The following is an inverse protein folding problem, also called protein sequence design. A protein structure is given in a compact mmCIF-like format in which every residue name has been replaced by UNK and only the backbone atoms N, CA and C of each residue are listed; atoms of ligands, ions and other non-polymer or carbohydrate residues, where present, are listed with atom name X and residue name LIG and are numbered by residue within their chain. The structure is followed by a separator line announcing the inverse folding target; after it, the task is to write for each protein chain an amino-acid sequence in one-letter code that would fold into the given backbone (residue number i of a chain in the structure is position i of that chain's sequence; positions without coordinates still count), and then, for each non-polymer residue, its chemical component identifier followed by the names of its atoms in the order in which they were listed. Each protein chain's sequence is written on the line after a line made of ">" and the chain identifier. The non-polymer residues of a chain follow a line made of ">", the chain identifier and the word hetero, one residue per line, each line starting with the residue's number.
data_IF_986854119535
#
_entry.id   IF_986854119535
#
_cell.length_a   1.000
_cell.length_b   1.000
_cell.length_c   1.000
_cell.angle_alpha   90.00
_cell.angle_beta   90.00
_cell.angle_gamma   90.00
#
_symmetry.space_group_name_H-M   'P 1'
#
loop_
_entity.id
_entity.type
_entity.pdbx_description
1 polymer ?
#
# COMPACT_ATOMS: atom_id res chain seq x y z
N UNK A 1 20.13 7.40 6.40
CA UNK A 1 19.35 7.39 7.22
C UNK A 1 19.07 8.23 8.50
N UNK A 2 20.01 9.50 8.17
CA UNK A 2 19.53 10.48 8.63
C UNK A 2 18.55 11.99 7.55
N UNK A 3 18.39 11.83 6.95
CA UNK A 3 17.68 12.50 5.90
C UNK A 3 16.49 11.68 6.36
N UNK A 4 16.01 10.97 6.22
CA UNK A 4 14.65 9.94 6.23
C UNK A 4 14.54 10.38 7.85
N UNK A 5 14.99 10.23 8.88
CA UNK A 5 14.71 10.56 10.18
C UNK A 5 14.55 12.52 10.85
N UNK A 6 15.20 12.88 9.34
CA UNK A 6 15.09 14.66 9.48
C UNK A 6 13.52 14.99 8.68
N UNK A 7 12.70 13.84 7.76
CA UNK A 7 11.90 13.99 7.14
C UNK A 7 10.45 13.60 8.04
N UNK A 8 10.99 12.85 8.97
CA UNK A 8 9.85 12.80 10.19
C UNK A 8 9.65 13.62 11.09
N UNK A 9 10.70 14.43 11.82
CA UNK A 9 10.80 15.36 12.27
C UNK A 9 10.11 16.49 11.85
N UNK A 10 10.45 17.09 10.29
CA UNK A 10 9.66 17.99 9.85
C UNK A 10 8.06 17.89 9.74
N UNK A 11 7.73 16.45 9.36
CA UNK A 11 6.34 16.32 9.19
C UNK A 11 5.52 16.60 10.79
N UNK A 12 5.95 16.12 11.85
CA UNK A 12 5.59 16.61 12.99
C UNK A 12 5.72 17.97 13.29
N UNK A 13 6.81 19.29 12.76
CA UNK A 13 6.96 20.49 12.94
C UNK A 13 5.82 20.71 11.71
N UNK A 14 5.18 20.23 10.49
CA UNK A 14 3.92 20.51 10.00
C UNK A 14 2.53 19.94 10.18
N UNK A 15 2.66 19.99 11.76
CA UNK A 15 1.53 19.21 12.47
C UNK A 15 0.99 18.06 12.36
N UNK A 16 1.65 17.11 11.57
CA UNK A 16 1.10 15.47 11.80
C UNK A 16 1.15 14.87 13.12
N UNK A 17 0.10 14.12 12.91
CA UNK A 17 -0.53 13.65 14.61
C UNK A 17 0.34 12.31 14.90
N UNK A 18 0.56 11.43 13.87
CA UNK A 18 1.52 10.28 13.83
C UNK A 18 2.02 10.34 12.15
N UNK A 19 3.50 9.75 12.81
CA UNK A 19 4.31 9.14 11.02
C UNK A 19 4.84 8.12 11.01
N UNK A 20 4.64 7.43 10.10
CA UNK A 20 5.01 6.26 9.58
C UNK A 20 6.16 6.12 8.48
N UNK A 21 6.94 5.12 8.75
CA UNK A 21 8.14 5.21 8.00
C UNK A 21 8.81 3.67 7.34
N UNK A 22 8.63 3.61 6.28
CA UNK A 22 9.52 2.29 5.33
C UNK A 22 10.72 2.36 5.69
N UNK A 23 11.25 1.11 6.13
CA UNK A 23 12.56 0.26 5.89
C UNK A 23 12.58 -0.51 5.06
N UNK A 24 13.61 -1.28 4.76
CA UNK A 24 14.33 -2.50 3.63
C UNK A 24 14.26 -3.79 5.18
N UNK A 25 14.84 -4.67 4.77
CA UNK A 25 15.28 -5.99 5.34
C UNK A 25 17.09 -6.34 5.01
N UNK A 26 17.72 -5.08 4.73
CA UNK A 26 19.32 -5.75 4.17
C UNK A 26 20.05 -4.39 4.62
N UNK A 27 20.77 -4.40 4.92
CA UNK A 27 21.70 -3.18 5.21
C UNK A 27 21.74 -2.52 6.14
N UNK A 28 21.83 -1.48 7.01
CA UNK A 28 21.18 -0.42 7.61
C UNK A 28 19.77 -0.41 8.17
N UNK A 29 19.32 -1.39 8.22
CA UNK A 29 17.34 -1.17 8.55
C UNK A 29 17.35 -1.15 9.73
N UNK A 30 17.76 -1.97 10.96
CA UNK A 30 17.94 -1.85 12.12
C UNK A 30 18.26 -0.63 12.89
N UNK A 31 19.36 0.23 12.26
CA UNK A 31 19.90 1.15 12.58
C UNK A 31 18.91 2.57 12.34
N UNK A 32 18.73 2.75 10.90
CA UNK A 32 17.58 3.37 10.34
C UNK A 32 16.42 3.40 11.08
N UNK A 33 15.70 2.21 11.41
CA UNK A 33 14.50 1.81 12.36
C UNK A 33 14.60 2.49 13.76
N UNK A 34 15.52 2.29 14.34
CA UNK A 34 16.14 3.18 15.32
C UNK A 34 15.99 4.45 15.69
N UNK A 35 16.66 5.29 14.39
CA UNK A 35 16.76 6.72 14.30
C UNK A 35 15.43 6.70 13.78
N UNK A 36 14.58 6.48 13.17
CA UNK A 36 13.17 7.01 12.77
C UNK A 36 12.41 7.01 14.06
N UNK A 37 12.44 5.85 15.03
CA UNK A 37 12.13 5.60 16.26
C UNK A 37 12.12 7.33 17.21
N UNK A 38 13.61 7.20 17.09
CA UNK A 38 13.68 8.81 18.10
C UNK A 38 13.13 9.48 17.33
N UNK A 39 13.43 9.56 16.50
CA UNK A 39 12.80 10.76 15.77
C UNK A 39 11.01 10.99 15.83
N UNK A 40 10.63 10.65 16.73
CA UNK A 40 8.98 10.16 17.55
C UNK A 40 8.35 8.86 15.98
N UNK A 41 8.88 8.34 15.00
CA UNK A 41 7.99 7.73 14.13
C UNK A 41 7.12 6.32 15.27
N UNK A 42 5.94 5.95 15.35
CA UNK A 42 5.81 4.88 15.67
C UNK A 42 5.06 3.97 15.09
N UNK A 43 5.23 3.88 13.73
CA UNK A 43 4.92 3.22 12.62
C UNK A 43 5.90 2.80 12.03
N UNK A 44 6.49 1.72 11.90
CA UNK A 44 7.97 0.89 11.05
C UNK A 44 7.26 0.09 9.88
N UNK A 45 7.30 0.55 8.82
CA UNK A 45 6.56 -0.42 7.94
C UNK A 45 8.19 -0.76 7.15
N UNK A 46 8.09 -2.26 7.35
CA UNK A 46 9.17 -3.38 6.99
C UNK A 46 8.69 -3.72 5.10
N UNK A 47 9.06 -2.93 4.45
CA UNK A 47 8.60 -3.30 2.72
C UNK A 47 9.91 -4.39 2.26
N UNK A 48 9.10 -5.05 1.81
CA UNK A 48 10.06 -5.68 0.45
C UNK A 48 8.76 -6.06 -0.89
N UNK A 49 9.54 -6.68 -1.65
CA UNK A 49 8.41 -6.89 -3.17
C UNK A 49 7.65 -8.37 -2.32
N UNK A 50 8.23 -9.20 -1.80
CA UNK A 50 7.80 -10.77 -1.54
C UNK A 50 7.84 -10.52 0.16
N UNK A 51 7.03 -10.77 0.90
CA UNK A 51 7.26 -10.59 2.34
C UNK A 51 7.40 -12.33 3.07
N UNK A 52 7.10 -12.74 2.51
CA UNK A 52 6.78 -14.31 3.00
C UNK A 52 8.71 -14.97 2.87
N UNK A 53 9.64 -14.35 3.46
CA UNK A 53 11.20 -14.20 3.22
C UNK A 53 11.83 -14.22 4.47
N UNK A 54 13.02 -15.30 4.33
CA UNK A 54 13.87 -15.54 5.44
C UNK A 54 14.28 -13.93 5.97
N UNK A 55 14.40 -13.00 5.23
CA UNK A 55 14.81 -11.83 5.59
C UNK A 55 14.01 -11.17 6.71
N UNK A 56 12.73 -11.39 5.92
CA UNK A 56 11.74 -10.35 6.68
C UNK A 56 11.24 -11.19 7.78
N UNK A 57 11.26 -12.58 7.92
CA UNK A 57 11.44 -12.62 9.68
C UNK A 57 12.77 -12.41 10.49
N UNK A 58 13.67 -12.41 9.43
CA UNK A 58 14.94 -11.69 10.39
C UNK A 58 14.88 -10.23 11.10
N UNK A 59 14.09 -9.76 9.70
CA UNK A 59 14.43 -8.10 10.12
C UNK A 59 13.04 -8.11 11.32
N UNK A 60 11.78 -8.68 11.12
CA UNK A 60 10.70 -8.06 11.85
C UNK A 60 10.93 -8.83 13.49
N UNK A 61 11.88 -10.20 13.86
CA UNK A 61 12.37 -10.82 14.99
C UNK A 61 13.25 -9.00 15.50
N UNK A 62 14.35 -9.13 14.92
CA UNK A 62 15.14 -8.11 15.30
C UNK A 62 14.81 -6.44 15.69
N UNK A 63 13.71 -5.83 14.55
CA UNK A 63 13.15 -5.01 14.81
C UNK A 63 12.16 -4.81 16.19
N UNK A 64 11.49 -5.83 16.53
CA UNK A 64 10.43 -6.38 17.32
C UNK A 64 11.90 -6.04 18.53
N UNK A 65 12.61 -6.95 18.50
CA UNK A 65 13.66 -7.10 19.98
C UNK A 65 14.46 -5.68 20.18
N UNK A 66 14.20 -5.14 19.05
CA UNK A 66 15.27 -3.73 19.33
C UNK A 66 14.43 -2.24 19.98
N UNK A 67 12.99 -1.90 19.73
CA UNK A 67 12.12 -1.27 20.13
C UNK A 67 11.35 -1.58 20.48
N UNK A 68 10.79 -2.72 20.96
CA UNK A 68 9.71 -3.15 22.04
C UNK A 68 8.63 -2.82 21.13
N UNK A 69 7.17 -3.20 22.37
CA UNK A 69 6.11 -2.94 22.05
C UNK A 69 5.51 -1.45 21.44
N UNK A 70 6.09 -0.72 21.90
CA UNK A 70 5.75 0.65 21.87
C UNK A 70 6.06 1.45 20.43
N UNK A 71 6.43 0.37 19.43
CA UNK A 71 6.53 0.65 17.93
C UNK A 71 5.43 -0.19 17.15
N UNK A 72 4.38 0.54 16.70
CA UNK A 72 3.82 -0.51 15.28
C UNK A 72 4.83 -0.96 14.26
N UNK A 73 4.64 -2.27 14.06
CA UNK A 73 5.44 -2.79 12.82
C UNK A 73 4.20 -3.23 11.79
N UNK A 74 4.13 -2.15 10.56
CA UNK A 74 3.53 -2.83 9.22
C UNK A 74 4.58 -4.03 8.55
N UNK A 75 4.18 -4.99 8.11
CA UNK A 75 4.51 -5.59 7.43
C UNK A 75 4.20 -6.36 5.90
N UNK A 76 5.17 -6.27 4.75
CA UNK A 76 4.42 -6.76 3.65
C UNK A 76 5.54 -6.94 2.47
N UNK A 77 5.12 -6.83 1.24
CA UNK A 77 3.88 -7.67 0.59
C UNK A 77 3.69 -9.10 0.87
N UNK A 78 2.58 -9.50 1.08
CA UNK A 78 1.90 -10.53 1.29
C UNK A 78 0.89 -11.10 0.49
N UNK A 79 0.33 -12.43 0.10
CA UNK A 79 -0.43 -12.72 -0.89
C UNK A 79 -1.32 -14.01 0.03
N UNK A 80 -1.07 -14.81 0.78
CA UNK A 80 -1.51 -16.29 1.31
C UNK A 80 -1.78 -15.76 2.69
N UNK A 81 -2.80 -16.71 3.37
CA UNK A 81 -3.05 -16.92 4.55
C UNK A 81 -1.95 -17.40 5.55
N UNK A 82 -1.15 -18.34 5.12
CA UNK A 82 0.17 -18.93 4.98
C UNK A 82 1.13 -17.83 5.66
N UNK A 83 1.53 -16.93 5.00
CA UNK A 83 2.56 -15.75 4.95
C UNK A 83 1.89 -14.89 6.16
N UNK A 84 0.67 -14.56 6.43
CA UNK A 84 -0.17 -14.12 6.87
C UNK A 84 0.89 -14.31 8.65
N UNK A 85 -0.44 -15.84 8.38
CA UNK A 85 0.31 -16.38 9.82
C UNK A 85 1.95 -15.99 10.42
N UNK A 86 2.57 -16.52 9.55
CA UNK A 86 4.10 -16.42 9.34
C UNK A 86 4.55 -14.85 9.90
N UNK A 87 4.52 -14.09 9.40
CA UNK A 87 4.77 -12.64 9.46
C UNK A 87 4.04 -12.10 11.03
N UNK A 88 3.18 -12.45 11.18
CA UNK A 88 2.55 -12.00 12.41
C UNK A 88 3.41 -13.26 13.92
N UNK A 89 3.84 -14.42 13.71
CA UNK A 89 4.08 -14.97 14.38
C UNK A 89 5.93 -14.36 14.53
N UNK A 90 6.41 -13.69 13.49
CA UNK A 90 7.75 -12.98 13.73
C UNK A 90 7.81 -12.00 13.73
N UNK A 91 5.96 -11.36 14.30
CA UNK A 91 6.12 -9.72 15.51
C UNK A 91 5.39 -9.15 14.56
N UNK A 92 4.92 -9.18 13.48
CA UNK A 92 4.38 -7.23 12.67
C UNK A 92 2.74 -7.50 13.46
N UNK A 93 2.37 -6.34 13.66
CA UNK A 93 0.79 -6.08 14.11
C UNK A 93 -0.11 -5.72 12.82
N UNK A 94 0.41 -5.24 11.84
CA UNK A 94 -0.45 -5.32 10.29
C UNK A 94 0.17 -5.65 9.00
N UNK A 95 -0.17 -6.15 8.30
CA UNK A 95 -0.17 -6.73 6.96
C UNK A 95 -0.15 -5.97 5.97
N UNK A 96 0.44 -5.56 4.99
CA UNK A 96 0.64 -5.20 3.59
C UNK A 96 0.36 -6.65 2.55
N UNK A 97 -1.43 -6.38 2.37
CA UNK A 97 -1.74 -7.63 1.18
C UNK A 97 -1.97 -7.09 0.33
N UNK A 98 -0.91 -7.83 -1.12
CA UNK A 98 -0.87 -7.65 -2.60
C UNK A 98 0.06 -7.46 -2.93
N UNK A 99 0.72 -8.57 -4.12
CA UNK A 99 2.25 -8.98 -4.90
C UNK A 99 1.51 -8.74 -6.18
N UNK A 100 1.70 -7.72 -7.12
CA UNK A 100 1.95 -7.52 -8.77
C UNK A 100 0.46 -6.49 -8.66
N UNK A 101 -0.17 -5.58 -7.69
CA UNK A 101 -1.28 -5.33 -7.95
C UNK A 101 -1.45 -4.17 -8.36
N UNK A 102 -0.07 -3.14 -8.29
CA UNK A 102 -0.11 -2.00 -8.43
C UNK A 102 0.39 -1.81 -9.81
N UNK A 103 -0.50 -0.75 -9.88
CA UNK A 103 -0.65 0.10 -11.22
C UNK A 103 0.76 0.32 -12.28
N UNK A 104 1.79 0.50 -12.12
CA UNK A 104 3.06 0.50 -12.20
C UNK A 104 4.45 -0.65 -12.02
N UNK A 105 3.55 -1.54 -11.51
CA UNK A 105 4.14 -2.64 -11.18
C UNK A 105 4.46 -4.10 -12.06
N UNK A 106 5.67 -4.72 -12.17
CA UNK A 106 6.30 -5.59 -13.29
C UNK A 106 5.82 -6.81 -12.74
N UNK A 107 6.25 -7.39 -11.49
CA UNK A 107 6.45 -8.16 -10.88
C UNK A 107 6.04 -9.48 -11.30
N UNK A 108 4.28 -9.57 -11.97
CA UNK A 108 4.04 -10.61 -12.42
C UNK A 108 4.52 -10.76 -13.42
N UNK A 109 5.02 -9.90 -14.28
CA UNK A 109 5.65 -10.05 -15.95
C UNK A 109 6.80 -10.41 -15.43
N UNK A 110 8.12 -9.84 -14.94
CA UNK A 110 8.88 -10.25 -14.78
C UNK A 110 9.53 -11.52 -14.03
N UNK A 111 8.79 -11.42 -13.04
CA UNK A 111 8.88 -12.97 -12.19
C UNK A 111 7.81 -14.22 -12.24
N UNK A 112 6.70 -14.27 -13.01
CA UNK A 112 6.00 -14.69 -13.33
C UNK A 112 5.23 -15.14 -11.20
N UNK A 113 5.28 -14.30 -10.66
CA UNK A 113 4.52 -14.47 -9.01
C UNK A 113 3.62 -12.98 -8.94
N UNK A 114 2.93 -13.40 -8.37
CA UNK A 114 1.18 -12.05 -8.12
C UNK A 114 0.20 -13.22 -8.10
N UNK A 115 -0.77 -12.24 -7.18
CA UNK A 115 -2.17 -12.68 -6.55
C UNK A 115 -3.17 -11.69 -7.42
N UNK A 116 -4.29 -12.13 -7.65
CA UNK A 116 -5.12 -10.95 -7.66
C UNK A 116 -5.49 -10.48 -6.10
N UNK A 117 -5.60 -9.06 -6.18
CA UNK A 117 -5.24 -8.41 -4.55
C UNK A 117 -6.36 -9.10 -3.74
N UNK A 118 -7.78 -8.90 -4.44
CA UNK A 118 -8.62 -9.42 -3.77
C UNK A 118 -9.16 -10.50 -3.09
N UNK A 119 -8.39 -11.50 -4.32
CA UNK A 119 -8.34 -13.26 -3.68
C UNK A 119 -7.49 -13.19 -2.17
N UNK A 120 -6.34 -12.26 -2.32
CA UNK A 120 -4.98 -12.56 -1.15
C UNK A 120 -6.18 -12.01 0.24
N UNK A 121 -6.58 -10.74 0.32
CA UNK A 121 -7.17 -10.78 1.11
C UNK A 121 -8.07 -11.44 1.64
N UNK A 122 -8.82 -12.12 1.03
CA UNK A 122 -10.35 -13.25 1.66
C UNK A 122 -9.00 -14.78 2.10
N UNK A 123 -7.81 -14.85 1.26
CA UNK A 123 -7.12 -16.03 2.09
C UNK A 123 -6.33 -15.17 3.37
N UNK A 124 -6.01 -14.03 3.46
CA UNK A 124 -5.38 -13.82 4.72
C UNK A 124 -6.77 -13.45 6.13
N UNK A 125 -7.56 -12.85 5.41
CA UNK A 125 -8.65 -12.52 6.65
C UNK A 125 -9.40 -13.77 7.11
N UNK A 126 -9.08 -14.99 6.19
CA UNK A 126 -9.87 -16.48 6.43
C UNK A 126 -9.12 -16.98 7.60
N UNK A 127 -7.80 -17.05 7.90
CA UNK A 127 -7.06 -17.30 8.75
C UNK A 127 -7.31 -16.84 10.37
N UNK A 128 -8.04 -16.00 10.24
CA UNK A 128 -8.26 -15.02 12.08
C UNK A 128 -7.70 -14.96 12.65
N UNK A 129 -6.14 -14.68 12.25
CA UNK A 129 -4.87 -14.13 12.59
C UNK A 129 -4.62 -12.90 13.65
N UNK A 130 -5.95 -12.20 13.70
CA UNK A 130 -5.92 -10.78 14.66
C UNK A 130 -5.28 -9.92 14.66
N UNK A 131 -4.83 -9.89 13.43
CA UNK A 131 -3.83 -8.73 12.65
C UNK A 131 -4.61 -8.24 11.90
N UNK A 132 -4.28 -6.53 11.87
CA UNK A 132 -4.77 -5.42 11.13
C UNK A 132 -4.50 -5.76 9.27
N UNK A 133 -5.35 -5.93 8.28
CA UNK A 133 -4.89 -6.15 7.04
C UNK A 133 -5.29 -4.82 6.57
N UNK A 134 -4.47 -4.57 5.67
CA UNK A 134 -4.12 -3.59 4.44
C UNK A 134 -3.75 -3.87 2.92
N UNK A 135 -4.93 -3.92 2.69
CA UNK A 135 -5.50 -4.07 0.82
C UNK A 135 -4.47 -2.91 -0.09
N UNK A 136 -3.06 -3.41 -0.21
CA UNK A 136 -2.59 -2.75 -1.21
C UNK A 136 -2.09 -3.48 -2.59
N UNK A 137 -2.57 -2.73 -3.40
CA UNK A 137 -2.56 -2.60 -4.82
C UNK A 137 -3.97 -3.07 -5.68
N UNK A 138 -4.22 -2.37 -7.03
CA UNK A 138 -5.69 -2.32 -7.74
C UNK A 138 -6.36 -1.68 -7.28
N UNK A 139 -6.72 -0.89 -6.72
CA UNK A 139 -7.51 0.07 -6.04
C UNK A 139 -7.39 1.14 -7.43
N UNK A 140 -8.34 1.12 -8.09
CA UNK A 140 -8.61 2.55 -9.01
C UNK A 140 -10.07 3.33 -8.63
N UNK A 141 -10.60 3.17 -7.65
CA UNK A 141 -11.37 3.89 -7.46
C UNK A 141 -12.62 3.39 -5.76
N UNK A 142 -13.73 3.66 -5.50
CA UNK A 142 -14.27 3.53 -4.43
C UNK A 142 -14.69 2.35 -4.15
N UNK A 143 -15.54 2.23 -5.31
CA UNK A 143 -15.96 0.72 -5.54
C UNK A 143 -15.04 -0.70 -5.04
N UNK A 144 -13.74 -0.09 -5.23
CA UNK A 144 -12.69 -1.07 -5.33
C UNK A 144 -12.37 -1.06 -3.97
N UNK A 145 -12.00 0.21 -3.29
CA UNK A 145 -11.91 0.17 -1.62
C UNK A 145 -12.76 -0.31 -1.41
N UNK A 146 -14.34 -0.37 -1.34
CA UNK A 146 -15.75 -1.36 -0.55
C UNK A 146 -15.48 -2.52 -0.81
N UNK A 147 -14.94 -2.91 -2.39
CA UNK A 147 -14.90 -3.91 -2.28
C UNK A 147 -13.63 -4.99 -1.40
N UNK A 148 -12.89 -4.10 -1.08
CA UNK A 148 -11.47 -4.26 -0.30
C UNK A 148 -12.24 -4.78 1.28
N UNK A 149 -12.59 -3.86 1.90
CA UNK A 149 -13.26 -3.55 2.80
C UNK A 149 -14.30 -4.89 3.21
N UNK A 150 -15.18 -5.04 2.33
CA UNK A 150 -15.90 -6.00 2.62
C UNK A 150 -15.24 -7.42 2.47
N UNK A 151 -14.11 -7.36 1.73
CA UNK A 151 -13.35 -9.02 1.72
C UNK A 151 -12.15 -8.96 3.06
N UNK A 152 -12.61 -8.36 3.66
CA UNK A 152 -11.89 -8.22 5.21
C UNK A 152 -10.97 -7.52 5.78
N UNK A 153 -10.37 -6.37 4.46
CA UNK A 153 -9.41 -5.62 4.82
C UNK A 153 -9.95 -4.38 5.66
N UNK A 154 -9.15 -3.88 6.96
CA UNK A 154 -9.41 -2.61 7.74
C UNK A 154 -8.80 -1.50 7.08
N UNK A 155 -8.44 -1.67 6.42
CA UNK A 155 -7.82 0.00 5.22
C UNK A 155 -7.56 -0.68 4.19
N UNK A 156 -7.02 0.74 3.38
CA UNK A 156 -6.15 0.10 2.27
C UNK A 156 -4.77 1.43 1.42
N UNK A 157 -4.29 0.64 1.02
CA UNK A 157 -3.00 1.88 0.50
C UNK A 157 -3.48 2.19 -0.64
N UNK A 158 -3.29 3.32 -1.31
CA UNK A 158 -3.26 4.01 -2.82
C UNK A 158 -2.15 4.46 -2.88
N UNK A 159 -2.19 4.72 -4.19
CA UNK A 159 -1.00 5.18 -5.12
C UNK A 159 -1.61 5.74 -6.17
N UNK A 160 -1.38 5.22 -7.12
CA UNK A 160 -2.16 5.83 -8.50
C UNK A 160 -2.95 6.62 -8.20
N UNK A 161 -3.66 7.05 -7.38
CA UNK A 161 -4.81 7.68 -7.32
C UNK A 161 -4.84 9.18 -6.57
N UNK A 162 -3.69 9.14 -6.06
CA UNK A 162 -2.90 10.20 -5.60
C UNK A 162 -2.26 10.96 -5.90
N UNK A 163 -1.31 10.30 -7.00
CA UNK A 163 0.15 10.46 -7.52
C UNK A 163 -0.08 11.31 -8.40
N UNK A 164 -1.04 12.51 -9.12
CA UNK A 164 -1.55 13.29 -10.41
C UNK A 164 -1.98 14.85 -9.13
N UNK A 165 -2.13 14.62 -7.37
CA UNK A 165 -2.29 14.96 -6.66
C UNK A 165 -1.30 16.68 -6.57
N UNK A 166 -1.58 17.58 -6.13
CA UNK A 166 -0.59 19.00 -5.80
C UNK A 166 0.74 18.38 -4.58
N UNK A 167 0.30 17.44 -3.44
CA UNK A 167 0.86 17.17 -1.91
C UNK A 167 1.44 16.18 -2.29
N UNK A 168 1.33 15.05 -3.69
CA UNK A 168 2.46 14.41 -4.69
C UNK A 168 3.85 14.76 -4.56
N UNK A 169 4.42 13.61 -4.55
CA UNK A 169 6.20 14.67 -5.01
C UNK A 169 6.14 14.14 -6.63
N UNK A 170 6.92 15.15 -7.81
CA UNK A 170 7.27 15.88 -8.55
C UNK A 170 6.23 16.57 -9.13
N UNK A 171 7.08 17.04 -10.65
CA UNK A 171 6.61 18.48 -11.68
C UNK A 171 5.37 17.96 -12.27
N UNK A 172 4.83 19.10 -12.57
CA UNK A 172 3.50 19.09 -13.28
C UNK A 172 4.10 19.58 -14.84
N UNK A 173 4.07 18.61 -15.63
CA UNK A 173 4.67 19.60 -16.83
C UNK A 173 3.23 19.36 -18.12
N UNK A 174 3.62 20.18 -19.19
CA UNK A 174 2.44 20.08 -19.86
C UNK A 174 2.70 19.25 -21.28
N UNK A 175 1.49 18.37 -21.61
CA UNK A 175 1.67 17.37 -23.43
C UNK A 175 1.54 18.32 -24.46
N UNK A 176 1.84 17.90 -25.29
CA UNK A 176 1.48 18.47 -26.89
C UNK A 176 0.46 18.72 -26.92
N UNK A 177 -0.62 17.98 -25.99
CA UNK A 177 -1.94 18.21 -26.65
C UNK A 177 -2.32 19.30 -25.42
N UNK A 178 -1.65 19.70 -24.97
CA UNK A 178 -2.19 20.93 -23.52
C UNK A 178 -2.67 20.15 -22.54
N UNK A 179 -2.61 18.80 -22.24
CA UNK A 179 -3.18 18.24 -20.52
C UNK A 179 -2.00 18.42 -19.65
N UNK A 180 -1.79 18.82 -18.59
CA UNK A 180 -1.71 18.83 -17.18
C UNK A 180 -1.11 17.23 -16.85
N UNK A 181 -0.32 17.17 -16.68
CA UNK A 181 0.59 15.68 -16.43
C UNK A 181 1.38 15.64 -15.42
N UNK A 182 1.45 14.97 -14.52
CA UNK A 182 2.70 14.31 -13.20
C UNK A 182 3.71 13.39 -13.63
N UNK A 183 4.79 12.96 -13.29
CA UNK A 183 5.63 11.90 -13.21
C UNK A 183 4.98 11.07 -12.33
N UNK A 184 4.88 9.76 -12.60
CA UNK A 184 4.91 8.90 -11.54
C UNK A 184 5.63 7.74 -12.10
N UNK A 185 6.13 7.14 -11.21
CA UNK A 185 7.22 6.26 -10.71
C UNK A 185 7.48 5.13 -9.56
N UNK A 186 7.28 4.21 -9.91
CA UNK A 186 7.68 3.13 -8.81
C UNK A 186 8.60 2.95 -7.89
N UNK A 187 8.90 2.65 -6.91
CA UNK A 187 10.12 2.55 -6.32
C UNK A 187 11.43 1.52 -6.84
N UNK A 188 10.89 0.31 -7.25
CA UNK A 188 11.30 -0.75 -7.81
C UNK A 188 11.98 -0.44 -9.63
N UNK A 189 11.08 0.96 -10.08
CA UNK A 189 12.16 1.42 -11.67
C UNK A 189 13.42 1.66 -11.51
N UNK A 190 13.70 1.37 -13.08
CA UNK A 190 15.06 1.56 -12.96
C UNK A 190 15.79 3.00 -12.31
N UNK A 191 14.83 4.02 -12.49
CA UNK A 191 15.01 5.82 -12.45
C UNK A 191 15.06 5.54 -10.91
N UNK A 192 13.85 5.25 -10.24
CA UNK A 192 13.81 5.55 -8.57
C UNK A 192 15.35 4.24 -7.99
N UNK A 193 15.85 3.67 -8.58
CA UNK A 193 16.62 2.62 -7.62
C UNK A 193 18.07 3.11 -8.17
N UNK A 194 18.28 3.99 -8.85
CA UNK A 194 19.35 4.61 -9.04
C UNK A 194 19.35 6.14 -8.53
N UNK A 195 18.60 6.37 -8.33
CA UNK A 195 19.01 7.84 -7.35
C UNK A 195 19.20 6.95 -5.91
N UNK A 196 18.44 6.14 -5.44
CA UNK A 196 18.67 6.00 -4.15
C UNK A 196 19.67 4.68 -3.70
N UNK A 197 19.91 3.83 -4.75
CA UNK A 197 20.96 3.07 -4.35
C UNK A 197 22.17 3.46 -5.63
N UNK A 198 22.29 4.48 -6.03
CA UNK A 198 22.93 4.58 -7.49
C UNK A 198 23.42 3.30 -8.47
N UNK A 199 22.71 2.42 -8.46
CA UNK A 199 22.60 1.28 -9.00
C UNK A 199 21.32 0.39 -9.20
N UNK A 200 21.23 -0.14 -9.78
CA UNK A 200 19.69 -1.12 -10.42
C UNK A 200 19.96 -2.12 -10.62
N UNK A 201 18.90 -3.41 -9.62
CA UNK A 201 19.02 -4.98 -10.12
C UNK A 201 17.55 -5.37 -10.72
N UNK A 202 16.23 -5.83 -10.36
CA UNK A 202 15.73 -6.15 -10.95
C UNK A 202 14.97 -5.42 -10.90
N UNK A 203 14.11 -4.65 -12.22
CA UNK A 203 13.39 -3.94 -12.55
C UNK A 203 11.51 -4.30 -12.69
N UNK A 204 11.51 -4.35 -11.43
CA UNK A 204 9.53 -4.72 -11.12
C UNK A 204 8.83 -3.78 -11.02
N UNK A 205 9.57 -2.34 -11.45
CA UNK A 205 8.65 -1.25 -11.99
C UNK A 205 8.44 -0.76 -12.96
N UNK A 206 7.85 0.36 -13.22
CA UNK A 206 8.02 1.13 -14.29
C UNK A 206 8.05 2.77 -13.75
N UNK A 207 8.44 3.92 -14.81
CA UNK A 207 8.35 5.33 -14.67
C UNK A 207 7.09 5.36 -15.76
N UNK A 208 6.08 6.58 -15.72
CA UNK A 208 5.04 6.74 -15.92
C UNK A 208 4.43 7.57 -15.84
N UNK A 209 3.53 8.41 -16.53
CA UNK A 209 2.48 10.11 -16.44
C UNK A 209 1.31 9.72 -15.95
N UNK A 210 0.94 10.44 -15.04
CA UNK A 210 -0.45 10.61 -14.35
C UNK A 210 -1.00 11.59 -14.82
N UNK A 211 -2.42 11.76 -15.08
CA UNK A 211 -2.85 13.21 -15.20
C UNK A 211 -2.98 13.89 -13.45
N UNK A 212 -2.53 15.24 -14.09
CA UNK A 212 -3.26 16.19 -12.97
C UNK A 212 -4.30 16.27 -12.23
N UNK A 213 -4.44 16.44 -10.94
CA UNK A 213 -5.72 16.35 -10.24
C UNK A 213 -6.55 17.01 -9.19
N UNK A 214 -5.35 18.09 -9.09
CA UNK A 214 -5.14 19.33 -8.44
C UNK A 214 -4.99 19.10 -6.84
N UNK A 215 -5.40 19.26 -5.53
CA UNK A 215 -5.62 18.97 -4.68
C UNK A 215 -6.09 17.97 -4.18
N UNK A 216 -4.99 16.73 -3.08
CA UNK A 216 -5.72 15.46 -2.69
C UNK A 216 -6.57 15.90 -1.86
N UNK A 217 -6.85 16.54 -1.24
CA UNK A 217 -8.63 16.85 -0.39
C UNK A 217 -10.05 16.53 -1.53
N UNK A 218 -9.77 16.98 -2.93
CA UNK A 218 -11.21 16.63 -3.48
C UNK A 218 -10.97 15.16 -3.68
N UNK A 219 -10.33 14.55 -4.17
CA UNK A 219 -9.77 13.40 -4.52
C UNK A 219 -10.07 12.31 -3.43
N UNK A 220 -9.91 12.81 -2.02
CA UNK A 220 -10.31 12.21 -0.93
C UNK A 220 -11.51 12.19 -0.38
N UNK A 221 -12.63 13.34 -0.98
CA UNK A 221 -13.80 13.99 -0.72
C UNK A 221 -14.96 12.76 -1.59
N UNK A 222 -14.00 12.70 -2.91
CA UNK A 222 -14.32 11.86 -4.09
C UNK A 222 -14.69 10.29 -3.40
N UNK A 223 -13.26 9.71 -3.01
CA UNK A 223 -13.36 8.49 -2.63
C UNK A 223 -14.38 7.96 -1.45
N UNK A 224 -14.26 9.07 -0.32
CA UNK A 224 -15.41 9.01 0.79
C UNK A 224 -16.77 8.61 0.77
N UNK A 225 -17.12 9.88 0.01
CA UNK A 225 -18.62 9.85 -1.02
C UNK A 225 -19.07 8.45 -1.59
N UNK A 226 -17.85 7.83 -2.61
CA UNK A 226 -18.12 6.67 -2.63
C UNK A 226 -18.14 5.30 -1.62
N UNK A 227 -17.07 5.35 -0.83
CA UNK A 227 -17.52 4.34 0.45
C UNK A 227 -18.55 4.91 1.09
N UNK A 228 -19.25 5.75 1.22
CA UNK A 228 -20.37 5.69 1.73
C UNK A 228 -21.56 5.65 1.35
N UNK A 229 -21.65 5.70 0.27
CA UNK A 229 -22.75 5.18 -1.10
C UNK A 229 -22.90 3.38 -1.13
N UNK A 230 -21.05 2.95 -0.79
CA UNK A 230 -21.44 1.55 -0.94
C UNK A 230 -21.27 0.84 0.76
N UNK A 231 -21.35 1.67 1.38
CA UNK A 231 -21.56 1.20 3.11
C UNK A 231 -23.07 1.04 2.76
N UNK A 232 -24.00 2.02 2.23
CA UNK A 232 -25.45 2.51 2.37
C UNK A 232 -25.79 1.33 1.83
N UNK A 233 -25.42 1.24 0.40
CA UNK A 233 -25.99 -0.16 -0.72
C UNK A 233 -26.06 -1.60 0.08
N UNK A 234 -24.94 -1.77 0.97
CA UNK A 234 -25.12 -2.83 1.48
C UNK A 234 -25.61 -2.77 3.12
N UNK A 235 -26.46 -1.90 3.72
CA UNK A 235 -27.30 -1.69 4.82
C UNK A 235 -26.02 -1.75 6.14
N UNK A 236 -25.03 -1.22 6.16
CA UNK A 236 -23.79 -1.06 6.60
C UNK A 236 -23.50 0.15 7.06
N UNK A 237 -23.14 0.33 8.73
CA UNK A 237 -22.84 1.16 9.05
C UNK A 237 -21.41 0.82 9.42
N UNK A 238 -20.95 0.09 9.99
CA UNK A 238 -19.61 -0.04 10.35
C UNK A 238 -19.01 -0.97 9.66
N UNK A 239 -17.77 -1.11 9.32
CA UNK A 239 -16.97 -2.82 8.45
C UNK A 239 -17.28 -4.05 8.93
N UNK A 240 -17.32 -4.21 9.78
CA UNK A 240 -18.78 -5.67 10.44
C UNK A 240 -19.59 -5.43 10.19
N UNK A 241 -20.21 -4.63 9.47
CA UNK A 241 -21.85 -5.00 8.86
C UNK A 241 -21.39 -5.49 7.59
N UNK A 242 -20.70 -4.04 6.65
CA UNK A 242 -20.62 -4.40 5.52
C UNK A 242 -20.17 -5.75 5.38
N UNK A 243 -19.04 -6.59 6.14
CA UNK A 243 -18.25 -7.89 5.96
C UNK A 243 -19.29 -8.87 6.26
N UNK A 244 -20.54 -8.54 6.85
CA UNK A 244 -21.71 -9.76 7.55
C UNK A 244 -22.61 -9.42 5.84
N UNK A 245 -22.82 -8.27 5.47
CA UNK A 245 -24.04 -8.35 4.68
C UNK A 245 -23.70 -8.36 3.36
N UNK A 246 -22.47 -8.49 2.80
CA UNK A 246 -21.41 -8.36 1.69
C UNK A 246 -21.87 -9.53 1.39
N UNK A 247 -21.90 -9.83 -0.85
CA UNK A 247 -22.26 -10.80 -1.19
C UNK A 247 -21.48 -11.25 -2.29
N UNK A 248 -20.77 -11.53 -2.38
CA UNK A 248 -19.52 -11.60 -3.81
C UNK A 248 -19.86 -12.41 -4.98
N UNK A 249 -20.11 -12.05 -6.36
CA UNK A 249 -20.22 -12.78 -7.38
C UNK A 249 -19.46 -12.88 -8.15
N UNK A 250 -19.14 -14.11 -9.01
CA UNK A 250 -17.94 -14.32 -10.28
C UNK A 250 -18.08 -13.61 -11.20
N UNK A 251 -17.20 -12.56 -12.18
CA UNK A 251 -18.17 -11.67 -13.28
C UNK A 251 -17.35 -12.26 -14.04
N UNK A 252 -18.05 -12.48 -15.67
CA UNK A 252 -17.47 -12.51 -16.71
C UNK A 252 -16.64 -11.41 -17.20
N UNK A 253 -16.15 -11.59 -18.39
CA UNK A 253 -15.63 -10.56 -19.07
C UNK A 253 -16.50 -9.28 -19.61
N UNK A 254 -17.95 -10.62 -20.13
CA UNK A 254 -19.00 -9.99 -20.86
C UNK A 254 -19.59 -8.96 -19.49
N UNK A 255 -19.90 -9.61 -17.97
CA UNK A 255 -20.15 -8.63 -17.38
C UNK A 255 -19.16 -7.33 -16.89
N UNK A 256 -18.15 -7.67 -16.75
CA UNK A 256 -17.05 -6.60 -16.89
C UNK A 256 -17.44 -5.70 -17.40
N UNK A 257 -17.56 -6.07 -19.01
CA UNK A 257 -17.55 -4.86 -19.64
C UNK A 257 -19.40 -3.87 -19.62
N UNK A 258 -20.39 -5.24 -18.92
CA UNK A 258 -21.58 -4.20 -18.93
C UNK A 258 -21.60 -3.19 -17.46
N UNK A 259 -20.69 -3.65 -16.89
CA UNK A 259 -20.39 -2.84 -15.70
C UNK A 259 -19.81 -1.34 -15.43
N UNK A 260 -19.22 -1.43 -17.07
CA UNK A 260 -18.61 0.13 -17.09
C UNK A 260 -19.58 1.25 -17.73
N UNK A 261 -19.15 1.92 -17.52
CA UNK A 261 -20.48 3.62 -18.17
C UNK A 261 -20.47 3.38 -19.70
N UNK A 262 -21.83 3.52 -20.27
CA UNK A 262 -21.76 3.12 -21.76
C UNK A 262 -21.93 4.37 -22.67
N UNK A 263 -20.59 5.21 -22.08
CA UNK A 263 -20.77 6.60 -23.01
C UNK A 263 -19.58 6.87 -23.55
#
# INVERSE_FOLDING_TARGET
>A
VEEQAKLVDEAFEFGALEVGAAVGVTNNYLERARSLQRSGCRIICVDIAHGHHKLMERALSNIRSALGDGVHIMAGNIATGYAAHDLVAWGADSLRVGIGGGSICKTRIETGHGVPTLHSIFECYGTDIGATLIADGGIKNSGDIVKALAAGADFVMIGSLLAGTDESPGDVFITDDGRKRKLYRGMASKEAQKDWRGSYSSIEGITSSVEYKGSVENVLLELDQGIRSGLSYSGARTLAELRENAAFIIQTSAGAVESSTHI
#
